data_IF_010685850639
#
_entry.id   IF_010685850639
#
_cell.length_a   1.000
_cell.length_b   1.000
_cell.length_c   1.000
_cell.angle_alpha   90.00
_cell.angle_beta   90.00
_cell.angle_gamma   90.00
#
_symmetry.space_group_name_H-M   'P 1'
#
loop_
_entity.id
_entity.type
_entity.pdbx_description
1 polymer ?
#
# COMPACT_ATOMS: atom_id res chain seq x y z
N UNK A 1 -8.81 13.15 9.26
CA UNK A 1 -8.29 12.96 10.23
C UNK A 1 -7.76 11.64 9.71
N UNK A 2 -5.85 11.99 10.65
CA UNK A 2 -5.13 10.88 9.79
C UNK A 2 -5.77 9.36 10.75
N UNK A 3 -5.93 8.26 9.48
CA UNK A 3 -5.89 6.86 10.11
C UNK A 3 -6.42 6.46 8.82
N UNK A 4 -5.93 4.82 9.08
CA UNK A 4 -6.28 4.26 7.72
C UNK A 4 -7.88 3.98 7.08
N UNK A 5 -8.07 4.12 5.95
CA UNK A 5 -9.22 3.85 5.95
C UNK A 5 -9.95 2.10 6.09
N UNK A 6 -9.21 1.17 5.16
CA UNK A 6 -9.39 -0.44 5.93
C UNK A 6 -7.73 -0.78 6.45
N UNK A 7 -8.26 -1.61 7.58
CA UNK A 7 -6.60 -2.81 7.52
C UNK A 7 -7.25 -4.49 6.88
N UNK A 8 -6.27 -4.73 6.65
CA UNK A 8 -6.40 -6.00 5.72
C UNK A 8 -5.49 -6.96 6.25
N UNK A 9 -5.71 -8.11 6.07
CA UNK A 9 -4.30 -9.02 6.45
C UNK A 9 -2.90 -9.12 5.26
N UNK A 10 -3.27 -8.78 4.10
CA UNK A 10 -2.16 -8.70 3.28
C UNK A 10 -3.11 -8.45 1.65
N UNK A 11 -1.92 -7.73 1.17
CA UNK A 11 -2.49 -6.49 -0.07
C UNK A 11 -3.22 -8.11 -1.12
N UNK A 12 -2.90 -9.04 -1.35
CA UNK A 12 -3.93 -10.03 -2.09
C UNK A 12 -5.63 -10.23 -1.54
N UNK A 13 -5.63 -9.95 -0.07
CA UNK A 13 -7.01 -9.89 0.12
C UNK A 13 -7.64 -9.30 -0.89
N UNK A 14 -7.23 -8.12 -1.52
CA UNK A 14 -8.06 -6.91 -2.65
C UNK A 14 -8.42 -7.86 -3.74
N UNK A 15 -9.75 -8.11 -4.20
CA UNK A 15 -10.47 -8.41 -4.94
C UNK A 15 -10.80 -6.85 -6.39
N UNK A 16 -11.11 -7.55 -7.22
CA UNK A 16 -11.11 -6.51 -8.26
C UNK A 16 -12.59 -6.21 -8.46
N UNK A 17 -13.55 -6.96 -7.44
CA UNK A 17 -15.19 -6.96 -7.66
C UNK A 17 -14.90 -5.95 -6.69
N UNK A 18 -14.25 -5.57 -5.19
CA UNK A 18 -14.20 -4.32 -4.24
C UNK A 18 -13.81 -2.93 -4.99
N UNK A 19 -12.94 -3.38 -6.42
CA UNK A 19 -12.25 -2.15 -6.84
C UNK A 19 -12.94 -1.47 -7.82
N UNK A 20 -13.59 -2.43 -8.24
CA UNK A 20 -14.57 -1.99 -9.26
C UNK A 20 -15.91 -1.31 -8.51
N UNK A 21 -16.75 -1.71 -7.03
CA UNK A 21 -17.45 -0.96 -6.43
C UNK A 21 -16.90 0.28 -5.72
N UNK A 22 -15.73 0.80 -6.08
CA UNK A 22 -14.77 1.87 -5.42
C UNK A 22 -14.66 2.26 -6.36
N UNK A 23 -15.15 2.14 -7.86
CA UNK A 23 -14.51 2.56 -8.37
C UNK A 23 -12.92 3.14 -8.89
N UNK A 24 -12.17 2.47 -7.96
CA UNK A 24 -10.79 2.29 -8.12
C UNK A 24 -10.23 1.97 -9.29
N UNK A 25 -9.42 2.74 -10.12
CA UNK A 25 -8.81 1.86 -11.49
C UNK A 25 -7.08 1.80 -11.07
N UNK A 26 -6.27 2.71 -10.01
CA UNK A 26 -4.83 2.03 -9.61
C UNK A 26 -4.77 2.10 -8.00
N UNK A 27 -4.00 1.07 -7.74
CA UNK A 27 -3.39 0.77 -6.51
C UNK A 27 -2.00 1.51 -6.61
N UNK A 28 -1.48 1.85 -5.86
CA UNK A 28 -0.40 2.18 -5.24
C UNK A 28 -0.06 1.66 -4.18
N UNK A 29 0.99 1.21 -4.19
CA UNK A 29 1.98 0.32 -3.15
C UNK A 29 2.78 -0.04 -2.66
N UNK A 30 3.04 0.13 -1.25
CA UNK A 30 4.84 -0.04 -0.96
C UNK A 30 5.40 -1.26 -1.16
N UNK A 31 6.63 -1.31 -1.07
CA UNK A 31 7.32 -2.52 -1.62
C UNK A 31 7.60 -3.71 -0.39
N UNK A 32 8.31 -2.77 0.24
CA UNK A 32 9.21 -3.70 1.80
C UNK A 32 8.55 -3.68 2.63
N UNK A 33 7.97 -5.53 3.25
CA UNK A 33 6.95 -5.68 4.19
C UNK A 33 5.74 -5.29 3.70
N UNK A 34 5.32 -5.42 2.39
CA UNK A 34 3.90 -4.86 2.19
C UNK A 34 3.76 -6.02 0.72
N UNK A 35 4.38 -6.09 -0.42
CA UNK A 35 4.38 -6.77 -1.59
C UNK A 35 5.37 -8.02 -1.15
N UNK A 36 6.60 -7.30 -0.83
CA UNK A 36 7.87 -8.31 -0.46
C UNK A 36 8.60 -8.52 0.72
N UNK A 37 8.93 -9.46 1.30
CA UNK A 37 9.82 -9.42 2.69
C UNK A 37 11.02 -8.22 2.01
N UNK A 38 11.25 -7.40 3.20
CA UNK A 38 12.54 -6.38 2.89
C UNK A 38 13.57 -7.01 2.64
N UNK A 39 13.60 -8.04 2.64
CA UNK A 39 14.88 -9.08 2.36
C UNK A 39 15.00 -9.52 1.93
N UNK A 40 13.94 -10.08 0.47
CA UNK A 40 14.01 -10.88 -0.49
C UNK A 40 13.74 -10.31 -1.24
N UNK A 41 13.88 -11.00 -2.73
CA UNK A 41 13.70 -10.49 -4.43
C UNK A 41 12.33 -11.60 -4.78
N UNK A 42 12.41 -12.58 -3.84
CA UNK A 42 11.45 -13.48 -4.35
C UNK A 42 9.86 -13.35 -4.47
N UNK A 43 9.07 -13.62 -5.10
CA UNK A 43 7.53 -13.48 -5.55
C UNK A 43 7.62 -14.63 -5.24
N UNK A 44 6.14 -14.59 -4.16
CA UNK A 44 5.04 -15.96 -4.04
C UNK A 44 4.22 -15.92 -5.42
N UNK A 45 3.85 -16.98 -5.18
CA UNK A 45 3.05 -17.49 -7.00
C UNK A 45 1.58 -17.20 -6.45
N UNK A 46 1.01 -16.80 -5.54
CA UNK A 46 -0.11 -15.69 -5.05
C UNK A 46 0.17 -14.68 -5.29
N UNK A 47 1.25 -13.81 -5.29
CA UNK A 47 1.54 -12.59 -5.70
C UNK A 47 1.39 -12.29 -6.62
N UNK A 48 2.09 -13.13 -7.76
CA UNK A 48 2.21 -12.89 -9.27
C UNK A 48 0.83 -13.02 -9.91
N UNK A 49 0.01 -14.05 -9.52
CA UNK A 49 -1.37 -14.26 -9.81
C UNK A 49 -2.35 -13.11 -9.89
N UNK A 50 -2.76 -12.95 -8.14
CA UNK A 50 -2.74 -11.93 -7.71
C UNK A 50 -2.95 -10.26 -8.60
N UNK A 51 -1.26 -9.89 -9.10
CA UNK A 51 -0.88 -9.34 -9.90
C UNK A 51 -1.42 -8.93 -11.24
N UNK A 52 -1.44 -10.48 -11.83
CA UNK A 52 -2.27 -10.38 -13.52
C UNK A 52 -3.38 -10.41 -13.39
N UNK A 53 -4.21 -10.91 -12.62
CA UNK A 53 -5.51 -10.34 -12.41
C UNK A 53 -5.93 -9.28 -12.07
N UNK A 54 -5.20 -8.42 -11.52
CA UNK A 54 -5.30 -6.98 -11.44
C UNK A 54 -5.37 -6.25 -12.60
N UNK A 55 -4.15 -7.01 -13.44
CA UNK A 55 -3.54 -6.62 -14.91
C UNK A 55 -4.60 -7.07 -15.98
N UNK A 56 -5.21 -8.03 -15.95
CA UNK A 56 -6.43 -8.43 -16.95
C UNK A 56 -7.81 -7.23 -16.27
N UNK A 57 -7.76 -6.87 -15.50
CA UNK A 57 -8.92 -5.92 -14.93
C UNK A 57 -8.86 -4.60 -15.64
N UNK A 58 -7.56 -4.69 -15.91
CA UNK A 58 -7.13 -3.04 -16.26
C UNK A 58 -7.51 -2.37 -14.58
N UNK A 59 -6.64 -2.85 -13.98
CA UNK A 59 -6.57 -2.45 -12.65
C UNK A 59 -4.90 -1.96 -12.55
N UNK A 60 -4.16 -0.51 -12.77
CA UNK A 60 -2.93 -0.38 -12.55
C UNK A 60 -2.29 -0.52 -11.30
N UNK A 61 -0.96 -1.01 -11.47
CA UNK A 61 -0.83 -1.55 -9.87
C UNK A 61 1.02 -0.77 -9.97
N UNK A 62 0.82 0.29 -8.86
CA UNK A 62 2.51 1.16 -9.47
C UNK A 62 3.17 1.07 -7.43
N UNK A 63 4.32 0.49 -7.83
CA UNK A 63 5.19 0.66 -6.51
C UNK A 63 5.39 1.47 -6.39
N UNK A 64 5.21 2.37 -4.91
CA UNK A 64 5.77 3.68 -4.56
C UNK A 64 6.67 3.51 -3.19
N UNK A 65 7.96 3.54 -3.57
CA UNK A 65 9.01 2.89 -2.68
C UNK A 65 10.22 4.32 -2.55
N UNK A 66 10.26 4.53 -1.08
CA UNK A 66 11.28 5.81 -0.47
C UNK A 66 12.71 4.60 -1.35
N UNK A 67 13.07 4.22 -1.89
CA UNK A 67 14.20 3.51 -2.16
C UNK A 67 14.65 4.14 -3.76
N UNK A 68 16.05 3.79 -4.21
CA UNK A 68 16.34 4.59 -5.62
C UNK A 68 15.53 3.51 -6.49
N UNK A 69 15.48 4.16 -7.68
CA UNK A 69 14.86 3.47 -8.63
C UNK A 69 15.66 2.24 -9.26
N UNK A 70 17.00 1.95 -9.51
CA UNK A 70 17.95 0.56 -9.76
C UNK A 70 17.50 -0.46 -8.38
N UNK A 71 16.88 0.16 -7.46
CA UNK A 71 16.81 -1.10 -6.47
C UNK A 71 15.50 -1.29 -6.31
N UNK A 72 14.03 -0.38 -6.30
CA UNK A 72 12.81 -1.11 -6.69
C UNK A 72 12.62 -1.69 -8.28
N UNK A 73 13.47 -1.30 -9.34
CA UNK A 73 13.37 -1.80 -10.64
C UNK A 73 13.94 -3.90 -10.36
N UNK A 74 15.07 -3.58 -9.92
CA UNK A 74 15.51 -4.95 -9.65
C UNK A 74 14.52 -6.16 -8.52
N UNK A 75 14.06 -5.40 -8.04
CA UNK A 75 12.98 -5.71 -7.37
C UNK A 75 11.57 -6.01 -7.70
N UNK A 76 11.10 -6.06 -8.81
CA UNK A 76 10.05 -5.99 -9.85
C UNK A 76 10.19 -5.81 -11.08
N UNK A 77 11.51 -5.89 -11.54
CA UNK A 77 11.13 -6.00 -12.96
C UNK A 77 10.38 -7.36 -13.96
N UNK A 78 10.06 -7.95 -13.12
CA UNK A 78 9.21 -9.70 -13.57
C UNK A 78 8.30 -9.48 -13.06
N UNK A 79 7.30 -8.14 -13.13
CA UNK A 79 6.02 -8.26 -12.38
C UNK A 79 5.69 -6.98 -13.41
N UNK A 80 3.97 -7.01 -13.55
CA UNK A 80 3.82 -6.50 -14.23
C UNK A 80 2.81 -5.06 -13.58
N UNK A 81 4.01 -4.31 -13.44
CA UNK A 81 3.52 -3.03 -12.45
C UNK A 81 4.50 -1.87 -12.62
N UNK A 82 4.43 -0.70 -12.63
CA UNK A 82 4.95 0.28 -12.50
C UNK A 82 5.71 1.11 -11.17
N UNK A 83 6.71 1.86 -11.75
CA UNK A 83 7.31 2.25 -10.46
C UNK A 83 7.79 3.96 -10.32
N UNK A 84 6.96 4.19 -9.33
CA UNK A 84 7.46 5.69 -8.29
C UNK A 84 8.71 5.52 -7.41
N UNK A 85 9.96 5.23 -7.68
CA UNK A 85 10.98 5.60 -6.64
C UNK A 85 11.61 6.71 -6.08
N UNK A 86 11.81 6.75 -5.27
CA UNK A 86 12.45 8.35 -4.66
C UNK A 86 10.94 9.36 -4.09
N UNK A 87 9.93 8.05 -3.69
CA UNK A 87 8.67 8.71 -3.50
C UNK A 87 8.42 9.99 -2.41
N UNK A 88 10.09 9.99 -1.55
CA UNK A 88 10.23 10.97 -0.14
C UNK A 88 8.33 10.77 0.84
N UNK A 89 8.07 9.45 0.98
CA UNK A 89 6.99 9.55 1.85
C UNK A 89 7.58 9.98 3.59
N UNK A 90 6.65 10.42 4.53
CA UNK A 90 5.12 10.59 3.99
C UNK A 90 5.13 11.90 3.30
N UNK A 91 6.02 12.54 3.13
CA UNK A 91 5.57 13.63 2.03
C UNK A 91 4.92 13.29 0.63
N UNK A 92 3.70 14.00 0.32
CA UNK A 92 2.90 13.87 -0.56
C UNK A 92 2.91 14.26 -1.96
N UNK A 93 4.59 15.57 -1.92
CA UNK A 93 4.57 15.79 -3.55
C UNK A 93 5.31 14.89 -4.40
N UNK A 94 6.09 13.85 -4.20
CA UNK A 94 5.96 13.17 -5.62
C UNK A 94 4.92 11.91 -5.98
N UNK A 95 4.32 11.92 -5.01
CA UNK A 95 2.75 11.31 -5.13
C UNK A 95 1.75 12.02 -6.01
N UNK A 96 1.75 13.07 -5.48
CA UNK A 96 0.22 14.08 -6.09
C UNK A 96 1.38 14.67 -7.23
N UNK A 97 2.80 15.05 -7.93
CA UNK A 97 3.44 14.66 -9.39
C UNK A 97 2.73 14.14 -9.89
N UNK A 98 3.39 12.82 -9.61
CA UNK A 98 2.94 11.56 -10.38
C UNK A 98 1.51 11.04 -10.80
N UNK A 99 0.48 11.78 -9.82
CA UNK A 99 -1.07 11.75 -10.36
C UNK A 99 -1.37 12.92 -11.12
N UNK A 100 -0.69 14.47 -10.98
CA UNK A 100 -1.06 15.32 -11.81
C UNK A 100 -0.82 14.95 -13.40
N UNK A 101 0.92 14.52 -13.35
CA UNK A 101 1.37 13.94 -14.89
C UNK A 101 0.67 13.16 -15.50
N UNK A 102 0.02 11.98 -14.82
CA UNK A 102 -0.58 11.31 -15.82
C UNK A 102 -2.26 11.11 -15.73
N UNK A 103 -2.20 12.33 -15.30
CA UNK A 103 -3.94 12.57 -14.98
C UNK A 103 -4.92 11.62 -14.48
N UNK A 104 -3.87 11.31 -13.59
CA UNK A 104 -5.16 9.90 -12.53
C UNK A 104 -5.76 10.78 -11.51
N UNK A 105 -6.65 10.77 -11.49
CA UNK A 105 -7.62 11.29 -10.20
C UNK A 105 -7.51 10.44 -9.07
N UNK A 106 -6.98 11.34 -7.75
CA UNK A 106 -6.63 10.49 -6.54
C UNK A 106 -7.75 9.78 -5.71
N UNK A 107 -9.15 10.31 -6.20
CA UNK A 107 -10.29 9.69 -6.15
C UNK A 107 -10.48 8.04 -6.88
N UNK A 108 -9.45 7.48 -7.26
CA UNK A 108 -9.55 6.50 -8.19
C UNK A 108 -8.62 5.38 -7.18
N UNK A 109 -7.58 6.58 -6.78
CA UNK A 109 -6.13 5.30 -6.01
C UNK A 109 -6.79 4.97 -5.05
N UNK A 110 -6.24 3.85 -4.31
CA UNK A 110 -6.06 3.30 -3.68
C UNK A 110 -4.36 3.00 -3.41
N UNK A 111 -4.09 3.51 -1.88
CA UNK A 111 -2.63 3.69 -1.65
C UNK A 111 -2.80 2.31 -0.24
N UNK A 112 -1.72 1.45 -0.58
CA UNK A 112 -1.39 0.28 0.28
C UNK A 112 -0.08 0.08 0.92
N UNK A 113 0.06 0.06 1.95
CA UNK A 113 1.15 -0.15 2.72
C UNK A 113 1.50 -1.01 4.06
N UNK A 114 2.42 -1.59 4.66
CA UNK A 114 2.22 -1.61 5.94
C UNK A 114 2.49 -0.63 7.31
N UNK A 115 2.98 0.22 6.99
CA UNK A 115 3.54 1.47 7.50
C UNK A 115 2.40 2.66 7.76
N UNK A 116 1.82 3.20 9.37
CA UNK A 116 0.75 4.40 9.36
C UNK A 116 1.59 5.44 9.51
N UNK A 117 2.96 5.45 9.67
CA UNK A 117 3.27 7.08 9.51
C UNK A 117 3.92 7.35 8.27
N UNK A 118 4.48 6.21 7.60
CA UNK A 118 4.91 6.20 6.40
C UNK A 118 4.13 6.09 4.87
N UNK A 119 2.77 5.02 5.01
CA UNK A 119 2.35 4.82 3.94
C UNK A 119 0.94 5.45 4.25
N UNK A 120 0.01 5.05 5.01
CA UNK A 120 -1.26 5.97 5.60
C UNK A 120 -0.69 7.23 5.59
N UNK A 121 -0.32 7.88 6.28
CA UNK A 121 0.42 9.09 6.52
C UNK A 121 0.69 9.87 4.45
N UNK A 122 0.98 9.26 3.87
CA UNK A 122 1.55 9.63 2.20
C UNK A 122 0.30 9.57 1.44
N UNK A 123 -0.57 8.40 1.51
CA UNK A 123 -1.79 8.51 1.17
C UNK A 123 -2.79 9.34 1.59
N UNK A 124 -2.68 9.74 2.56
CA UNK A 124 -4.25 10.50 3.30
C UNK A 124 -3.51 12.12 2.87
N UNK A 125 -2.26 12.27 2.83
CA UNK A 125 -1.64 13.86 2.43
C UNK A 125 -2.33 13.80 1.11
N UNK A 126 -2.16 13.26 0.40
CA UNK A 126 -2.05 12.91 -1.09
C UNK A 126 -3.70 13.17 -1.37
N UNK A 127 -4.66 12.93 -0.22
CA UNK A 127 -6.32 12.74 -0.60
C UNK A 127 -7.17 11.33 -1.51
N UNK A 128 -5.96 10.85 -1.12
CA UNK A 128 -5.85 9.19 -1.63
C UNK A 128 -6.55 7.74 -0.15
N UNK A 129 -7.42 7.16 -0.80
CA UNK A 129 -8.13 5.69 0.13
C UNK A 129 -7.26 5.39 0.58
N UNK A 130 -6.54 4.80 1.67
CA UNK A 130 -4.93 4.28 2.27
C UNK A 130 -5.79 2.74 2.84
N UNK A 131 -5.50 1.56 2.73
CA UNK A 131 -5.10 0.28 3.04
C UNK A 131 -3.86 0.36 3.94
N UNK A 132 -4.35 -0.03 5.08
CA UNK A 132 -2.83 -0.88 6.22
C UNK A 132 -3.01 -2.57 5.60
N UNK A 133 -1.75 -2.95 5.69
CA UNK A 133 -1.55 -4.34 5.49
C UNK A 133 -0.93 -4.81 6.66
N UNK A 134 -0.97 -5.54 7.14
CA UNK A 134 0.01 -6.83 8.18
C UNK A 134 1.39 -6.40 7.32
N UNK A 135 2.62 -6.37 7.95
CA UNK A 135 3.86 -6.77 7.30
C UNK A 135 4.00 -8.17 7.27
N UNK A 136 4.65 -8.38 5.85
CA UNK A 136 5.27 -10.09 5.86
C UNK A 136 6.11 -10.82 6.46
N UNK A 137 6.56 -9.86 6.92
CA UNK A 137 7.54 -10.30 8.23
C UNK A 137 8.03 -9.77 9.02
N UNK A 138 8.03 -10.44 10.59
CA UNK A 138 8.18 -9.36 11.87
C UNK A 138 9.63 -8.53 11.62
N UNK A 139 10.52 -8.67 10.84
CA UNK A 139 11.71 -7.92 11.24
C UNK A 139 11.22 -6.85 9.87
N UNK A 140 12.61 -5.74 10.25
CA UNK A 140 12.76 -4.42 9.48
C UNK A 140 13.83 -4.30 9.35
N UNK A 141 14.20 -3.37 8.44
CA UNK A 141 15.10 -3.08 8.03
C UNK A 141 16.03 -1.69 9.22
N UNK A 142 16.81 -1.34 9.58
CA UNK A 142 17.51 -0.41 10.96
C UNK A 142 16.50 0.76 11.19
N UNK A 143 15.98 1.29 10.22
CA UNK A 143 15.27 2.14 9.93
C UNK A 143 13.59 2.92 10.10
N UNK A 144 13.30 1.46 9.57
CA UNK A 144 11.69 1.24 9.60
C UNK A 144 11.83 0.25 11.17
N UNK A 145 12.46 -0.29 11.87
CA UNK A 145 12.61 -0.54 12.81
C UNK A 145 11.96 0.66 14.13
N UNK A 146 12.68 1.91 13.71
CA UNK A 146 12.64 3.20 14.49
C UNK A 146 11.65 3.52 14.39
N UNK A 147 10.79 3.74 13.02
CA UNK A 147 9.55 4.24 12.94
C UNK A 147 8.82 3.37 13.75
N UNK A 148 8.63 2.11 13.45
CA UNK A 148 7.83 1.21 13.99
C UNK A 148 7.32 1.21 15.50
N UNK A 149 8.34 1.80 16.35
CA UNK A 149 8.54 2.04 18.00
C UNK A 149 7.25 3.11 17.56
N UNK A 150 7.44 4.13 17.10
CA UNK A 150 6.95 5.11 17.71
C UNK A 150 5.21 4.80 16.63
N UNK A 151 5.19 4.22 15.45
CA UNK A 151 3.92 3.56 15.11
C UNK A 151 2.97 3.05 15.75
N UNK A 152 3.61 1.74 16.69
CA UNK A 152 2.64 0.78 17.76
C UNK A 152 2.09 1.34 18.35
N UNK A 153 2.41 2.66 19.32
CA UNK A 153 1.19 3.54 20.13
C UNK A 153 0.22 4.11 19.46
N UNK A 154 0.17 4.76 18.45
CA UNK A 154 -0.54 5.72 17.20
C UNK A 154 -1.59 4.53 16.87
N UNK A 155 -1.13 3.16 16.11
CA UNK A 155 -2.07 2.75 15.88
C UNK A 155 -3.10 2.14 17.06
N UNK A 156 -2.26 1.73 18.10
CA UNK A 156 -3.29 0.77 18.97
C UNK A 156 -4.21 2.28 19.56
N UNK A 157 -3.65 3.28 19.77
CA UNK A 157 -4.74 4.70 20.02
C UNK A 157 -5.45 5.00 18.85
N UNK A 158 -5.71 4.69 17.58
CA UNK A 158 -6.48 4.86 16.50
C UNK A 158 -7.30 3.89 16.88
N UNK A 159 -6.84 2.30 16.97
CA UNK A 159 -7.78 1.03 17.19
C UNK A 159 -8.64 1.60 18.19
N UNK A 160 -8.55 2.03 19.66
CA UNK A 160 -9.26 2.45 20.54
C UNK A 160 -10.26 3.45 20.18
N UNK A 161 -9.53 4.28 19.58
CA UNK A 161 -10.63 5.61 18.94
C UNK A 161 -11.77 5.09 17.58
N UNK A 162 -11.53 4.03 16.98
CA UNK A 162 -12.41 3.68 15.83
C UNK A 162 -12.23 2.32 16.15
N UNK A 163 -13.57 1.42 16.44
CA UNK A 163 -13.57 -0.01 16.78
C UNK A 163 -13.38 -0.85 15.33
N UNK A 164 -13.80 -0.09 13.65
CA UNK A 164 -14.16 -0.59 12.89
C UNK A 164 -12.50 -0.79 12.56
N UNK A 165 -11.75 0.11 13.05
CA UNK A 165 -10.21 -0.64 12.47
C UNK A 165 -9.71 -1.88 13.31
N UNK A 166 -9.74 -3.00 12.29
CA UNK A 166 -9.81 -4.56 12.81
C UNK A 166 -9.12 -4.64 11.44
N UNK A 167 -8.40 -5.39 11.43
CA UNK A 167 -7.84 -6.67 10.51
C UNK A 167 -9.19 -7.28 9.62
N UNK A 168 -8.91 -7.11 8.86
CA UNK A 168 -9.85 -7.81 7.91
C UNK A 168 -9.29 -9.17 6.67
N UNK A 169 -9.84 -10.00 6.05
CA UNK A 169 -9.66 -10.98 4.98
C UNK A 169 -10.11 -10.38 3.87
N UNK A 170 -11.13 -9.14 3.84
CA UNK A 170 -11.73 -8.80 2.06
C UNK A 170 -11.94 -7.53 2.51
N UNK A 171 -11.66 -6.36 1.16
CA UNK A 171 -12.30 -5.10 1.41
C UNK A 171 -14.34 -4.98 1.95
N UNK A 172 -14.58 -5.68 1.79
CA UNK A 172 -15.71 -6.30 2.16
C UNK A 172 -17.04 -6.62 3.71
N UNK A 173 -15.60 -6.62 4.37
CA UNK A 173 -16.23 -7.12 5.21
C UNK A 173 -16.39 -6.33 6.41
N UNK A 174 -18.14 -5.66 5.96
CA UNK A 174 -18.75 -5.34 6.75
C UNK A 174 -19.50 -6.58 7.95
N UNK A 175 -19.64 -6.36 8.90
CA UNK A 175 -20.75 -6.96 9.93
C UNK A 175 -21.78 -6.60 9.29
N UNK A 176 -22.64 -7.92 9.02
CA UNK A 176 -24.17 -7.96 8.72
C UNK A 176 -24.43 -8.07 10.49
#
# INVERSE_FOLDING_TARGET
>A
MFKPSIMLNKITDIEVSDLQKLKITTIMTDLDNTLLPWNSDEYTLSLRKWLNIMEHAGIDVLVVSNNSYKRVEKAVNMLPMGIVARAKKPLPFVIKKYLRQNKIDQETVLFVGDQVLTDVLAGSLSGIKTVLVKPIVETDAKKTRVNRFFERPILKYLQIKDKNLRWKDSLHDRNE
#
